data_IF_211543172546
#
_entry.id   IF_211543172546
#
_cell.length_a   1.000
_cell.length_b   1.000
_cell.length_c   1.000
_cell.angle_alpha   90.00
_cell.angle_beta   90.00
_cell.angle_gamma   90.00
#
_symmetry.space_group_name_H-M   'P 1'
#
loop_
_entity.id
_entity.type
_entity.pdbx_description
1 polymer ?
#
# COMPACT_ATOMS: atom_id res chain seq x y z
N UNK A 1 -5.23 28.57 5.08
CA UNK A 1 -5.30 27.32 5.55
C UNK A 1 -4.93 26.30 4.66
N UNK A 2 -3.88 25.65 4.98
CA UNK A 2 -3.34 24.37 4.07
C UNK A 2 -3.62 23.47 4.54
N UNK A 3 -4.59 22.63 3.61
CA UNK A 3 -4.87 21.28 3.42
C UNK A 3 -3.98 20.08 2.26
N UNK A 4 -4.23 18.71 2.32
CA UNK A 4 -3.56 18.07 1.42
C UNK A 4 -4.68 16.72 1.53
N UNK A 5 -4.63 16.57 0.27
CA UNK A 5 -5.70 15.55 0.21
C UNK A 5 -5.14 14.35 0.76
N UNK A 6 -6.09 13.54 1.59
CA UNK A 6 -5.45 12.55 2.09
C UNK A 6 -5.79 10.85 1.59
N UNK A 7 -6.59 11.16 0.35
CA UNK A 7 -7.38 9.38 -0.10
C UNK A 7 -8.67 10.02 -1.18
N UNK A 8 -9.15 8.99 -1.90
CA UNK A 8 -10.36 8.88 -2.52
C UNK A 8 -11.50 9.36 -2.03
N UNK A 9 -12.26 9.78 -2.76
CA UNK A 9 -13.99 10.10 -1.55
C UNK A 9 -15.04 9.22 -2.52
N UNK A 10 -15.95 8.22 -1.82
CA UNK A 10 -16.89 7.65 -2.82
C UNK A 10 -17.55 8.63 -3.34
N UNK A 11 -18.39 8.91 -4.44
CA UNK A 11 -19.13 9.25 -4.87
C UNK A 11 -20.50 9.99 -3.78
N UNK A 12 -20.69 11.71 -4.41
CA UNK A 12 -21.47 12.26 -3.01
C UNK A 12 -20.28 12.68 -1.94
N UNK A 13 -19.82 11.84 -1.32
CA UNK A 13 -18.73 12.37 0.22
C UNK A 13 -17.37 13.61 -0.41
N UNK A 14 -17.69 14.22 0.38
CA UNK A 14 -16.62 15.31 0.34
C UNK A 14 -14.83 14.32 0.52
N UNK A 15 -14.16 15.22 -0.17
CA UNK A 15 -12.75 14.25 -0.19
C UNK A 15 -12.07 14.83 1.03
N UNK A 16 -11.41 13.56 1.43
CA UNK A 16 -10.77 13.79 3.15
C UNK A 16 -9.98 14.44 2.98
N UNK A 17 -9.45 15.50 3.86
CA UNK A 17 -7.95 16.49 3.90
C UNK A 17 -7.59 16.20 4.58
N UNK A 18 -6.26 16.43 4.97
CA UNK A 18 -5.61 16.64 6.26
C UNK A 18 -5.18 17.82 6.16
N UNK A 19 -4.95 18.37 7.36
CA UNK A 19 -3.90 19.79 8.00
C UNK A 19 -2.55 19.27 8.09
N UNK A 20 -2.29 18.19 8.23
CA UNK A 20 -0.80 17.49 8.72
C UNK A 20 -0.47 17.24 7.32
N UNK A 21 0.15 18.26 6.32
CA UNK A 21 1.01 18.23 5.65
C UNK A 21 2.06 16.79 5.34
N UNK A 22 2.40 16.17 4.15
CA UNK A 22 3.39 15.08 4.30
C UNK A 22 3.79 15.37 2.67
N UNK A 23 5.62 15.75 2.50
CA UNK A 23 6.00 16.09 0.71
C UNK A 23 6.85 14.93 1.46
N UNK A 24 6.55 13.97 -0.03
CA UNK A 24 7.02 12.64 0.03
C UNK A 24 7.58 12.11 -1.24
N UNK A 25 8.53 11.96 -1.59
CA UNK A 25 9.53 11.73 -2.99
C UNK A 25 10.38 10.19 -1.97
N UNK A 26 10.54 9.40 -3.01
CA UNK A 26 11.46 8.26 -3.42
C UNK A 26 12.19 7.82 -2.16
N UNK A 27 12.87 9.21 -1.33
CA UNK A 27 14.32 9.08 -1.02
C UNK A 27 13.80 9.70 0.89
N UNK A 28 13.23 10.56 0.50
CA UNK A 28 12.54 11.75 1.45
C UNK A 28 11.40 11.58 1.98
N UNK A 29 10.69 12.23 3.39
CA UNK A 29 9.88 12.92 3.61
C UNK A 29 9.77 14.04 4.80
N UNK A 30 9.69 15.69 3.89
CA UNK A 30 9.15 16.33 4.66
C UNK A 30 8.07 16.56 5.54
N UNK A 31 8.52 16.64 7.03
CA UNK A 31 7.17 16.22 7.97
C UNK A 31 7.47 18.09 8.78
N UNK A 32 6.51 19.05 8.09
CA UNK A 32 5.83 20.06 8.91
C UNK A 32 5.54 19.99 10.12
N UNK A 33 5.31 20.39 11.40
CA UNK A 33 5.54 20.73 12.94
C UNK A 33 5.78 19.38 13.25
N UNK A 34 6.50 18.40 12.69
CA UNK A 34 6.85 17.01 13.23
C UNK A 34 8.21 17.36 13.15
N UNK A 35 9.20 18.07 14.00
CA UNK A 35 10.71 18.13 13.73
C UNK A 35 11.66 17.30 14.54
N UNK A 36 12.99 16.84 13.25
CA UNK A 36 13.54 15.89 13.79
C UNK A 36 13.94 15.20 12.55
N UNK A 37 15.20 14.83 12.50
CA UNK A 37 15.89 13.87 10.99
C UNK A 37 15.96 12.16 11.76
N UNK A 38 15.21 11.45 11.15
CA UNK A 38 14.97 10.23 11.50
C UNK A 38 15.56 9.00 9.94
N UNK A 39 15.30 8.16 10.09
CA UNK A 39 16.04 7.08 9.09
C UNK A 39 15.60 5.76 9.25
N UNK A 40 14.80 5.54 8.13
CA UNK A 40 13.79 4.42 7.95
C UNK A 40 14.69 3.03 8.73
N UNK A 41 13.36 2.41 9.46
CA UNK A 41 14.33 1.16 10.19
C UNK A 41 14.58 -0.10 10.04
N UNK A 42 14.16 -0.12 8.03
CA UNK A 42 14.30 -0.97 7.67
C UNK A 42 16.37 -1.28 6.89
N UNK A 43 17.00 0.18 7.13
CA UNK A 43 18.15 0.69 7.03
C UNK A 43 19.27 -0.07 8.23
N UNK A 44 19.58 -0.87 8.01
CA UNK A 44 20.07 -1.23 9.70
C UNK A 44 21.36 -1.45 9.41
N UNK A 45 22.22 -1.23 8.40
CA UNK A 45 23.36 -1.07 7.74
C UNK A 45 24.16 0.31 8.71
N UNK A 46 24.77 0.13 10.08
CA UNK A 46 25.22 1.24 10.80
C UNK A 46 26.15 2.47 10.16
N UNK A 47 26.92 2.21 8.78
CA UNK A 47 27.86 2.67 8.16
C UNK A 47 27.03 4.12 7.05
N UNK A 48 25.98 3.05 6.50
CA UNK A 48 24.94 3.71 5.82
C UNK A 48 24.38 4.93 6.62
N UNK A 49 23.67 4.45 7.78
CA UNK A 49 23.37 5.33 8.72
C UNK A 49 23.82 6.46 9.01
N UNK A 50 25.51 6.26 9.21
CA UNK A 50 25.97 7.49 9.87
C UNK A 50 26.14 8.49 8.33
N UNK A 51 26.67 7.79 7.05
CA UNK A 51 26.08 8.75 5.91
C UNK A 51 25.17 9.53 5.66
N UNK A 52 23.92 8.73 6.10
CA UNK A 52 22.26 9.63 5.81
C UNK A 52 22.70 10.70 6.36
N UNK A 53 22.72 10.10 7.78
CA UNK A 53 22.42 10.99 9.21
C UNK A 53 23.21 12.46 8.85
N UNK A 54 24.48 12.76 8.59
CA UNK A 54 25.59 13.28 7.88
C UNK A 54 24.71 14.02 6.37
N UNK A 55 24.21 13.52 5.39
CA UNK A 55 23.29 14.03 4.24
C UNK A 55 21.90 14.64 5.03
N UNK A 56 21.19 14.17 6.13
CA UNK A 56 20.03 14.49 6.37
C UNK A 56 20.80 16.23 7.36
N UNK A 57 21.40 16.36 7.89
CA UNK A 57 21.70 17.55 8.68
C UNK A 57 22.24 18.65 7.53
N UNK A 58 22.89 18.01 6.58
CA UNK A 58 23.27 19.10 5.58
C UNK A 58 22.43 19.22 4.89
N UNK A 59 21.45 18.41 4.05
CA UNK A 59 20.20 19.34 3.52
C UNK A 59 19.38 19.65 4.45
N UNK A 60 18.52 19.75 5.92
CA UNK A 60 17.89 19.93 6.52
C UNK A 60 18.44 21.86 7.06
N UNK A 61 20.42 22.22 6.71
CA UNK A 61 20.72 22.76 7.10
C UNK A 61 20.00 24.45 6.55
N UNK A 62 19.62 25.08 8.30
CA UNK A 62 19.27 26.67 7.51
C UNK A 62 17.33 26.10 7.62
N UNK A 63 16.75 25.14 7.28
CA UNK A 63 15.70 24.70 7.79
C UNK A 63 14.74 25.24 8.94
N UNK A 64 13.51 25.83 8.78
CA UNK A 64 13.03 26.13 10.06
C UNK A 64 13.06 24.59 10.88
N UNK A 65 12.94 25.37 12.23
CA UNK A 65 12.99 24.12 13.58
C UNK A 65 11.92 23.53 13.51
N UNK A 66 10.74 24.05 12.72
CA UNK A 66 9.25 23.29 12.87
C UNK A 66 8.88 22.17 11.90
N UNK A 67 10.43 22.19 10.66
CA UNK A 67 10.44 21.46 9.82
C UNK A 67 11.01 19.98 9.86
N UNK A 68 10.69 18.78 9.71
CA UNK A 68 11.65 16.95 10.26
C UNK A 68 11.43 16.66 8.91
N UNK A 69 12.34 15.82 9.16
CA UNK A 69 12.75 14.86 7.83
C UNK A 69 13.14 13.37 7.69
N UNK A 70 12.50 12.64 7.42
CA UNK A 70 12.29 11.60 7.70
C UNK A 70 13.36 10.70 5.96
N UNK A 71 13.99 9.78 6.15
CA UNK A 71 14.82 9.14 5.28
C UNK A 71 14.07 7.89 4.93
N UNK A 72 13.63 7.90 3.73
CA UNK A 72 13.28 6.26 3.32
C UNK A 72 14.14 4.94 3.10
N UNK A 73 13.40 4.24 3.10
CA UNK A 73 13.84 2.85 2.99
C UNK A 73 15.16 2.16 1.32
N UNK A 74 14.39 3.46 0.29
CA UNK A 74 14.75 4.07 -0.78
C UNK A 74 16.09 4.60 -0.60
N UNK A 75 17.05 5.00 0.36
CA UNK A 75 17.95 5.45 0.59
C UNK A 75 19.08 4.55 0.52
N UNK A 76 19.04 2.85 0.39
CA UNK A 76 19.55 2.14 1.31
C UNK A 76 21.05 1.31 0.17
N UNK A 77 20.63 1.37 -1.19
CA UNK A 77 21.28 1.36 -2.41
C UNK A 77 21.05 2.61 -2.97
N UNK A 78 20.88 3.95 -2.81
CA UNK A 78 20.63 5.24 -3.60
C UNK A 78 22.48 5.75 -3.51
N UNK A 79 22.58 6.64 -5.03
CA UNK A 79 23.76 7.36 -4.69
C UNK A 79 23.33 8.48 -3.79
N UNK A 80 23.97 8.98 -3.07
CA UNK A 80 24.53 9.94 -2.11
C UNK A 80 23.91 11.59 -2.65
N UNK A 81 24.61 11.42 -4.01
CA UNK A 81 23.97 13.22 -4.88
C UNK A 81 22.64 13.11 -5.01
N UNK A 82 22.26 11.90 -5.38
CA UNK A 82 20.60 11.77 -5.24
C UNK A 82 19.84 12.17 -4.33
N UNK A 83 20.49 11.58 -3.06
CA UNK A 83 19.54 11.68 -2.10
C UNK A 83 19.61 12.83 -1.24
N UNK A 84 20.85 13.63 -1.62
CA UNK A 84 20.78 15.16 -1.55
C UNK A 84 20.05 16.06 -2.42
N UNK A 85 19.87 15.57 -3.64
CA UNK A 85 19.45 16.60 -4.93
C UNK A 85 17.40 16.30 -4.39
N UNK A 86 17.14 15.41 -3.89
CA UNK A 86 15.92 14.83 -3.45
C UNK A 86 15.29 15.34 -2.05
N UNK A 87 15.99 15.69 -0.94
CA UNK A 87 15.80 16.72 0.03
C UNK A 87 16.04 17.62 -0.01
N UNK A 88 17.24 18.40 -0.77
CA UNK A 88 16.73 19.72 -1.00
C UNK A 88 15.45 20.11 -2.25
N UNK A 89 15.47 19.39 -3.13
CA UNK A 89 13.99 19.58 -3.77
C UNK A 89 12.70 19.36 -3.30
N UNK A 90 12.64 17.85 -1.95
CA UNK A 90 11.49 17.81 -1.33
C UNK A 90 11.22 19.37 0.07
N UNK A 91 12.57 20.21 0.34
CA UNK A 91 12.16 20.77 1.26
C UNK A 91 12.22 22.16 1.19
N UNK A 92 12.49 22.48 -0.55
CA UNK A 92 12.40 23.88 -0.84
C UNK A 92 11.15 23.54 -1.69
N UNK A 93 10.18 22.68 -2.01
CA UNK A 93 8.97 22.47 -1.98
C UNK A 93 7.52 22.51 -0.80
N UNK A 94 8.74 22.42 0.29
CA UNK A 94 7.70 22.33 1.38
C UNK A 94 7.86 23.88 1.97
N UNK A 95 8.23 24.80 1.69
CA UNK A 95 9.10 26.05 2.35
C UNK A 95 7.80 26.88 1.35
N UNK A 96 8.04 26.50 0.24
CA UNK A 96 7.21 27.23 -1.12
C UNK A 96 5.58 27.03 -0.32
N UNK A 97 5.41 26.01 -0.37
CA UNK A 97 4.11 26.10 -0.06
C UNK A 97 3.37 26.07 0.99
N UNK A 98 4.31 26.21 2.84
CA UNK A 98 4.07 27.18 3.81
C UNK A 98 3.94 28.02 3.76
N UNK A 99 4.81 28.99 3.13
CA UNK A 99 4.57 30.41 2.65
C UNK A 99 3.51 30.83 2.53
N UNK A 100 3.28 30.07 1.10
CA UNK A 100 1.48 30.63 0.54
C UNK A 100 0.40 30.48 1.18
N UNK A 101 0.15 30.78 2.22
CA UNK A 101 -0.66 31.11 3.44
C UNK A 101 -2.06 32.10 2.74
N UNK A 102 -2.12 32.41 2.09
CA UNK A 102 -2.35 34.18 1.45
C UNK A 102 -3.65 33.90 0.00
N UNK A 103 -4.63 34.38 -0.24
CA UNK A 103 -5.22 34.55 -1.38
C UNK A 103 -6.29 33.68 -0.92
N UNK A 104 -7.39 33.38 -2.34
CA UNK A 104 -8.38 32.23 -2.51
C UNK A 104 -8.34 31.16 -2.14
N UNK A 105 -9.43 30.16 -2.10
CA UNK A 105 -8.76 28.77 -2.33
C UNK A 105 -8.01 28.64 -3.89
N UNK A 106 -6.79 27.97 -3.69
CA UNK A 106 -6.01 27.47 -5.06
C UNK A 106 -5.48 25.82 -5.23
N UNK A 107 -4.99 25.47 -6.28
CA UNK A 107 -4.36 24.29 -6.32
C UNK A 107 -2.94 24.69 -6.07
N UNK A 108 -2.25 24.34 -4.95
CA UNK A 108 -1.07 24.63 -4.59
C UNK A 108 0.35 23.61 -5.26
N UNK A 109 -0.35 22.47 -5.34
CA UNK A 109 0.71 21.36 -5.22
C UNK A 109 -0.40 20.21 -6.46
N UNK A 110 0.13 19.87 -7.66
CA UNK A 110 -0.83 18.29 -8.38
C UNK A 110 -0.13 17.50 -7.52
N UNK A 111 -1.43 16.54 -7.27
CA UNK A 111 -0.78 15.26 -7.25
C UNK A 111 0.04 14.13 -7.34
N UNK A 112 0.71 13.32 -7.14
CA UNK A 112 1.85 12.67 -8.08
C UNK A 112 1.03 11.64 -9.32
N UNK A 113 1.34 11.46 -10.04
CA UNK A 113 0.62 10.93 -10.92
C UNK A 113 0.67 8.80 -10.83
N UNK A 114 0.00 8.05 -11.42
CA UNK A 114 0.14 6.86 -10.81
C UNK A 114 1.91 6.33 -11.23
N UNK A 115 2.77 6.71 -12.22
CA UNK A 115 4.14 6.89 -12.83
C UNK A 115 4.78 7.33 -11.26
N UNK A 116 5.02 8.61 -10.70
CA UNK A 116 5.27 8.92 -9.93
C UNK A 116 5.05 8.35 -8.40
N UNK A 117 3.73 7.83 -8.53
CA UNK A 117 3.16 6.69 -6.81
C UNK A 117 4.05 5.59 -7.18
N UNK A 118 4.38 4.97 -8.32
CA UNK A 118 4.72 3.51 -8.73
C UNK A 118 6.41 3.56 -8.70
N UNK A 119 6.86 4.53 -8.66
CA UNK A 119 8.39 4.88 -8.95
C UNK A 119 8.92 5.22 -7.22
N UNK A 120 7.97 5.84 -6.60
CA UNK A 120 8.61 6.10 -5.00
C UNK A 120 8.17 4.60 -4.27
N UNK A 121 7.33 4.60 -4.49
CA UNK A 121 6.53 3.33 -3.53
C UNK A 121 6.93 1.60 -3.99
N UNK A 122 7.78 1.27 -5.74
CA UNK A 122 7.42 0.24 -5.68
C UNK A 122 8.73 -0.33 -6.19
N UNK A 123 9.78 0.42 -5.98
CA UNK A 123 11.13 0.01 -6.36
C UNK A 123 12.27 0.06 -5.61
N UNK A 124 11.36 -0.53 -4.32
CA UNK A 124 11.85 -1.40 -3.47
C UNK A 124 11.47 -2.30 -3.25
N UNK A 125 12.68 -4.14 -3.60
CA UNK A 125 14.06 -3.82 -3.85
C UNK A 125 14.18 -3.24 -5.51
N UNK A 126 15.69 -2.56 -5.67
CA UNK A 126 15.55 -2.19 -7.28
C UNK A 126 14.85 -3.02 -8.28
N UNK A 127 14.01 -2.64 -9.28
CA UNK A 127 13.53 -3.73 -10.38
C UNK A 127 14.96 -4.01 -10.89
N UNK A 128 15.03 -5.02 -11.90
CA UNK A 128 15.84 -5.40 -12.17
C UNK A 128 16.24 -4.92 -13.92
N UNK A 129 14.67 -5.00 -14.84
CA UNK A 129 14.74 -4.00 -16.10
C UNK A 129 13.10 -3.34 -16.08
N UNK A 130 13.14 -2.61 -17.15
CA UNK A 130 11.97 -1.94 -17.21
C UNK A 130 11.49 -1.72 -18.66
N UNK A 131 10.16 -2.30 -18.90
CA UNK A 131 9.91 -2.48 -20.22
C UNK A 131 8.75 -1.03 -20.52
N UNK A 132 10.04 -0.09 -21.49
CA UNK A 132 8.54 0.95 -21.44
C UNK A 132 7.93 1.21 -23.38
N UNK A 133 8.38 0.15 -23.93
CA UNK A 133 8.14 -0.39 -25.33
C UNK A 133 6.66 0.04 -25.22
N UNK A 134 5.97 -0.12 -26.90
CA UNK A 134 4.61 0.03 -26.66
C UNK A 134 4.21 -1.67 -27.08
N UNK A 135 2.94 -2.13 -26.40
CA UNK A 135 2.62 -3.26 -26.10
C UNK A 135 3.31 -4.34 -24.87
N UNK A 136 3.99 -2.86 -24.07
CA UNK A 136 5.03 -4.07 -22.80
C UNK A 136 3.70 -4.93 -21.62
N UNK A 137 2.49 -4.39 -21.69
CA UNK A 137 1.16 -4.78 -20.90
C UNK A 137 1.17 -6.54 -21.13
N UNK A 138 0.82 -6.48 -22.60
CA UNK A 138 0.83 -7.59 -23.71
C UNK A 138 1.71 -8.28 -23.46
N UNK A 139 2.78 -7.97 -23.46
CA UNK A 139 4.75 -8.90 -23.25
C UNK A 139 4.42 -9.25 -21.97
N UNK A 140 4.33 -8.37 -20.98
CA UNK A 140 4.19 -9.13 -19.60
C UNK A 140 2.85 -9.54 -18.90
N UNK A 141 2.12 -10.10 -19.64
CA UNK A 141 0.74 -10.65 -19.36
C UNK A 141 -0.41 -9.73 -18.42
N UNK A 142 -0.06 -8.48 -18.55
CA UNK A 142 -0.97 -7.60 -17.68
C UNK A 142 -2.04 -7.43 -18.00
N UNK A 143 -2.60 -7.07 -19.28
CA UNK A 143 -3.70 -7.40 -20.02
C UNK A 143 -4.62 -8.31 -19.22
N UNK A 144 -4.05 -9.53 -19.72
CA UNK A 144 -4.77 -10.77 -19.07
C UNK A 144 -5.76 -10.63 -17.27
N UNK A 145 -3.97 -10.37 -16.98
CA UNK A 145 -4.18 -10.13 -15.31
C UNK A 145 -5.15 -9.00 -15.09
N UNK A 146 -5.36 -7.66 -15.61
CA UNK A 146 -6.26 -7.26 -15.28
C UNK A 146 -7.67 -7.28 -15.50
N UNK A 147 -8.04 -8.39 -16.87
CA UNK A 147 -9.44 -8.65 -17.13
C UNK A 147 -9.73 -10.05 -16.14
N UNK A 148 -8.20 -10.37 -15.63
CA UNK A 148 -8.71 -11.49 -14.62
C UNK A 148 -9.27 -11.01 -13.31
N UNK A 149 -8.87 -9.96 -12.68
CA UNK A 149 -9.08 -8.89 -11.90
C UNK A 149 -10.50 -8.81 -11.93
N UNK A 150 -11.15 -8.43 -12.94
CA UNK A 150 -12.83 -8.14 -12.77
C UNK A 150 -13.55 -9.01 -12.42
N UNK A 151 -13.28 -10.33 -12.39
CA UNK A 151 -13.75 -11.53 -12.29
C UNK A 151 -13.94 -11.26 -10.37
N UNK A 152 -15.23 -11.69 -9.89
CA UNK A 152 -14.98 -11.95 -8.59
C UNK A 152 -14.51 -13.35 -7.83
N UNK A 153 -14.61 -14.21 -9.40
CA UNK A 153 -13.94 -15.98 -9.15
C UNK A 153 -12.23 -15.34 -9.40
N UNK A 154 -11.43 -16.07 -8.43
CA UNK A 154 -10.55 -16.05 -8.46
C UNK A 154 -10.01 -18.35 -7.88
N UNK A 155 -9.60 -18.49 -8.98
CA UNK A 155 -8.97 -20.06 -9.01
C UNK A 155 -7.80 -19.78 -8.12
N UNK A 156 -7.89 -21.06 -7.43
CA UNK A 156 -6.43 -21.14 -6.67
C UNK A 156 -6.16 -22.67 -6.99
N UNK A 157 -5.19 -23.40 -6.21
CA UNK A 157 -4.54 -24.88 -6.68
C UNK A 157 -5.78 -25.73 -6.71
N UNK A 158 -5.31 -26.74 -7.48
CA UNK A 158 -6.16 -28.21 -7.38
C UNK A 158 -7.26 -27.70 -7.87
N UNK A 159 -7.97 -26.54 -8.28
CA UNK A 159 -9.32 -26.57 -8.55
C UNK A 159 -10.09 -25.61 -7.50
N UNK A 160 -9.90 -25.48 -6.35
CA UNK A 160 -10.11 -24.65 -5.30
C UNK A 160 -10.19 -23.11 -5.88
N UNK A 161 -11.14 -22.55 -5.57
CA UNK A 161 -11.34 -21.29 -5.60
C UNK A 161 -11.73 -20.52 -4.70
N UNK A 162 -11.84 -18.96 -4.52
CA UNK A 162 -12.16 -17.87 -3.78
C UNK A 162 -13.19 -16.84 -4.76
N UNK A 163 -14.33 -16.68 -4.01
CA UNK A 163 -14.79 -15.24 -4.72
C UNK A 163 -15.17 -14.31 -3.86
N UNK A 164 -14.87 -13.36 -4.63
CA UNK A 164 -14.37 -11.93 -3.61
C UNK A 164 -15.91 -10.98 -4.18
N UNK A 165 -16.61 -10.45 -3.22
CA UNK A 165 -17.70 -9.91 -3.57
C UNK A 165 -17.62 -8.40 -3.09
N UNK A 166 -17.25 -6.92 -3.24
CA UNK A 166 -17.54 -6.06 -2.30
C UNK A 166 -19.47 -5.64 -2.73
N UNK A 167 -19.84 -5.38 -1.52
CA UNK A 167 -21.16 -4.84 -0.85
C UNK A 167 -21.22 -3.76 -0.75
N UNK A 168 -22.14 -2.90 -0.58
CA UNK A 168 -22.64 -1.55 -0.12
C UNK A 168 -21.47 -1.39 1.35
N UNK A 169 -21.68 -2.04 2.13
CA UNK A 169 -20.87 -2.26 3.58
C UNK A 169 -19.58 -2.95 4.02
N UNK A 170 -19.36 -3.93 3.19
CA UNK A 170 -18.72 -4.89 3.45
C UNK A 170 -18.14 -5.99 2.21
N UNK A 171 -16.63 -5.98 2.33
CA UNK A 171 -16.23 -7.33 1.00
C UNK A 171 -16.32 -8.80 1.72
N UNK A 172 -17.36 -9.48 0.80
CA UNK A 172 -17.48 -10.42 1.35
C UNK A 172 -16.47 -11.45 0.34
N UNK A 173 -15.86 -12.45 1.12
CA UNK A 173 -14.91 -13.43 0.73
C UNK A 173 -15.62 -14.83 1.00
N UNK A 174 -15.55 -15.91 0.02
CA UNK A 174 -16.13 -17.29 -0.21
C UNK A 174 -15.12 -17.98 -0.89
N UNK A 175 -15.08 -19.82 0.02
CA UNK A 175 -13.72 -20.50 -0.16
C UNK A 175 -14.09 -21.33 -0.74
N UNK A 176 -13.98 -22.25 -1.56
CA UNK A 176 -14.31 -23.45 -1.97
C UNK A 176 -13.15 -23.97 -2.29
N UNK A 177 -13.68 -25.23 -1.86
CA UNK A 177 -12.64 -26.66 -2.34
C UNK A 177 -12.35 -27.08 -3.85
N UNK A 178 -13.35 -27.09 -4.42
CA UNK A 178 -13.80 -27.45 -5.53
C UNK A 178 -13.89 -29.27 -5.60
N UNK A 179 -13.05 -29.32 -6.65
CA UNK A 179 -12.68 -31.05 -6.71
C UNK A 179 -12.63 -31.75 -5.61
N UNK A 180 -11.32 -31.90 -5.01
CA UNK A 180 -11.06 -32.46 -3.94
C UNK A 180 -11.66 -32.61 -3.09
N UNK A 181 -12.01 -33.57 -2.69
CA UNK A 181 -12.42 -34.43 -1.21
C UNK A 181 -11.86 -35.27 -0.67
N UNK A 182 -10.84 -34.83 -0.41
CA UNK A 182 -9.77 -35.23 0.79
C UNK A 182 -10.02 -34.69 1.72
N UNK A 183 -9.55 -35.14 2.88
CA UNK A 183 -9.87 -34.87 4.70
C UNK A 183 -8.67 -33.36 4.84
N UNK A 184 -7.97 -33.07 3.67
CA UNK A 184 -7.21 -32.01 3.39
C UNK A 184 -7.63 -31.04 3.35
N UNK A 185 -8.68 -31.23 2.08
CA UNK A 185 -9.22 -30.03 0.90
C UNK A 185 -9.71 -28.68 1.53
N UNK A 186 -10.18 -28.88 2.85
CA UNK A 186 -10.48 -27.79 3.05
C UNK A 186 -9.08 -26.93 3.81
N UNK A 187 -8.04 -27.34 4.46
CA UNK A 187 -7.49 -26.45 5.01
C UNK A 187 -6.42 -26.17 3.58
N UNK A 188 -5.88 -26.95 2.47
CA UNK A 188 -5.34 -26.74 1.48
C UNK A 188 -6.02 -25.50 0.72
N UNK A 189 -7.19 -25.59 0.53
CA UNK A 189 -7.95 -24.58 -0.13
C UNK A 189 -7.92 -23.16 0.50
N UNK A 190 -8.01 -23.46 2.15
CA UNK A 190 -7.86 -22.20 2.85
C UNK A 190 -6.52 -21.36 3.33
N UNK A 191 -5.65 -22.40 3.03
CA UNK A 191 -4.17 -22.30 2.91
C UNK A 191 -4.08 -21.32 1.81
N UNK A 192 -4.39 -21.90 0.36
CA UNK A 192 -4.13 -21.31 -1.04
C UNK A 192 -4.99 -19.59 -1.00
N UNK A 193 -6.39 -19.81 -0.28
CA UNK A 193 -6.65 -18.73 -0.30
C UNK A 193 -6.16 -17.28 0.68
N UNK A 194 -6.05 -17.76 1.97
CA UNK A 194 -5.46 -17.50 2.77
C UNK A 194 -3.88 -15.95 2.55
N UNK A 195 -3.39 -17.00 1.65
CA UNK A 195 -1.91 -16.23 0.64
C UNK A 195 -1.89 -15.46 -0.19
N UNK A 196 -3.33 -15.41 -0.89
CA UNK A 196 -3.46 -14.94 -2.05
C UNK A 196 -4.43 -13.64 -1.77
N UNK A 197 -5.08 -13.94 -0.86
CA UNK A 197 -6.27 -12.52 -0.26
C UNK A 197 -5.51 -11.21 -0.33
N UNK A 198 -4.59 -11.29 0.60
CA UNK A 198 -4.03 -9.67 0.40
C UNK A 198 -3.68 -8.80 -0.93
N UNK A 199 -2.66 -9.93 -1.63
CA UNK A 199 -2.75 -9.72 -2.99
C UNK A 199 -4.23 -9.08 -3.97
N UNK A 200 -4.87 -9.76 -3.84
CA UNK A 200 -6.60 -9.60 -4.50
C UNK A 200 -6.87 -8.81 -4.10
N UNK A 201 -7.36 -8.13 -2.83
CA UNK A 201 -7.74 -7.33 -2.11
C UNK A 201 -6.58 -5.43 -2.83
N UNK A 202 -5.38 -5.83 -2.57
CA UNK A 202 -4.75 -4.58 -2.89
C UNK A 202 -5.23 -4.02 -4.65
N UNK A 203 -4.75 -5.51 -4.99
CA UNK A 203 -5.01 -5.30 -7.07
C UNK A 203 -6.46 -4.55 -7.36
N UNK A 204 -7.31 -5.38 -6.41
CA UNK A 204 -8.72 -4.38 -6.98
C UNK A 204 -8.84 -3.26 -6.09
N UNK A 205 -8.27 -2.42 -5.34
CA UNK A 205 -8.31 -1.34 -4.51
C UNK A 205 -9.21 -1.57 -3.50
N UNK A 206 -9.68 -2.63 -3.14
CA UNK A 206 -10.68 -3.23 -1.92
C UNK A 206 -10.23 -2.98 -0.53
N UNK A 207 -10.64 -2.55 0.21
CA UNK A 207 -10.85 -2.20 1.48
C UNK A 207 -11.94 -1.66 2.59
N UNK A 208 -12.13 -1.33 3.44
CA UNK A 208 -12.99 -0.81 4.77
C UNK A 208 -12.90 -3.22 5.28
N UNK A 209 -14.41 -2.89 5.90
CA UNK A 209 -14.64 -4.45 6.29
C UNK A 209 -14.46 -5.55 5.13
N UNK A 210 -13.58 -6.62 5.81
CA UNK A 210 -13.84 -7.32 4.74
C UNK A 210 -14.00 -9.19 6.03
N UNK A 211 -14.62 -9.70 5.19
CA UNK A 211 -15.38 -10.89 5.88
C UNK A 211 -15.00 -12.46 4.80
N UNK A 212 -14.86 -13.28 5.50
CA UNK A 212 -14.01 -14.17 4.70
C UNK A 212 -14.55 -15.59 5.45
N UNK A 213 -15.58 -16.29 4.78
CA UNK A 213 -16.12 -17.70 5.03
C UNK A 213 -15.02 -18.69 4.47
N UNK A 214 -14.36 -18.99 5.38
CA UNK A 214 -13.37 -20.17 4.53
C UNK A 214 -13.86 -21.51 4.47
N UNK A 215 -13.84 -22.20 3.61
CA UNK A 215 -14.16 -23.56 3.58
C UNK A 215 -14.09 -24.73 4.59
N UNK A 216 -15.25 -25.61 5.08
CA UNK A 216 -15.01 -26.46 6.50
C UNK A 216 -14.02 -26.99 6.76
N UNK A 217 -13.65 -26.64 7.98
CA UNK A 217 -12.06 -27.04 8.59
C UNK A 217 -12.98 -27.48 10.16
N UNK A 218 -11.95 -28.23 10.90
CA UNK A 218 -11.74 -28.42 12.29
C UNK A 218 -11.15 -26.98 13.44
N UNK A 219 -11.67 -26.35 14.39
CA UNK A 219 -11.84 -25.60 14.88
C UNK A 219 -10.03 -25.61 15.60
N UNK A 220 -9.10 -26.73 15.48
CA UNK A 220 -7.82 -26.78 15.72
C UNK A 220 -6.92 -26.52 14.91
N UNK A 221 -7.45 -26.44 13.51
CA UNK A 221 -6.80 -25.75 12.59
C UNK A 221 -6.75 -24.37 11.86
N UNK A 222 -7.44 -23.53 12.70
CA UNK A 222 -7.77 -22.15 12.66
C UNK A 222 -6.68 -21.65 13.19
N UNK A 223 -5.87 -21.84 14.03
CA UNK A 223 -4.40 -21.17 14.38
C UNK A 223 -3.68 -21.31 12.99
N UNK A 224 -3.74 -22.26 12.66
CA UNK A 224 -2.95 -22.55 11.11
C UNK A 224 -2.87 -21.04 10.30
N UNK A 225 -4.29 -21.14 9.78
CA UNK A 225 -4.48 -20.26 9.00
C UNK A 225 -4.18 -18.50 9.83
N UNK A 226 -4.86 -18.80 11.17
CA UNK A 226 -4.20 -17.14 11.86
C UNK A 226 -3.06 -16.80 11.34
N UNK A 227 -1.99 -17.94 11.56
CA UNK A 227 -0.13 -17.74 11.24
C UNK A 227 -0.07 -17.22 10.06
N UNK A 228 -0.50 -18.06 8.86
CA UNK A 228 -0.38 -17.96 7.38
C UNK A 228 -1.19 -16.57 7.30
N UNK A 229 -2.19 -15.96 7.88
CA UNK A 229 -3.07 -14.68 7.26
C UNK A 229 -1.98 -13.40 7.94
N UNK A 230 -1.68 -13.58 9.35
CA UNK A 230 -0.46 -12.90 10.17
C UNK A 230 0.46 -12.91 8.55
N UNK A 231 1.19 -13.93 8.39
CA UNK A 231 2.22 -13.78 7.10
C UNK A 231 2.05 -12.97 6.19
N UNK A 232 0.84 -13.27 5.44
CA UNK A 232 0.36 -12.74 4.26
C UNK A 232 0.23 -11.29 4.44
N UNK A 233 -0.25 -10.82 5.34
CA UNK A 233 -0.75 -9.53 5.50
C UNK A 233 0.63 -8.72 6.03
N UNK A 234 1.54 -9.22 6.60
CA UNK A 234 2.84 -8.66 7.30
C UNK A 234 3.23 -7.74 6.33
N UNK A 235 3.25 -7.33 4.57
CA UNK A 235 3.79 -6.58 3.97
C UNK A 235 2.35 -5.36 4.07
N UNK A 236 1.41 -5.66 4.20
CA UNK A 236 0.51 -4.88 3.80
C UNK A 236 -0.07 -4.39 4.93
N UNK A 237 0.94 -3.43 6.02
CA UNK A 237 0.90 -3.01 6.83
C UNK A 237 -0.53 -2.08 7.18
N UNK A 238 -1.27 -1.73 6.61
CA UNK A 238 -2.67 -1.16 6.93
C UNK A 238 -4.10 -2.42 6.91
N UNK A 239 -3.99 -3.28 7.26
CA UNK A 239 -4.76 -4.57 7.41
C UNK A 239 -4.47 -4.53 9.12
N UNK A 240 -5.93 -4.76 10.26
CA UNK A 240 -6.33 -4.86 11.14
C UNK A 240 -6.71 -6.60 10.94
N UNK A 241 -6.32 -7.43 11.63
CA UNK A 241 -6.76 -8.91 11.31
C UNK A 241 -8.00 -9.24 12.67
N UNK A 242 -8.83 -8.79 12.91
CA UNK A 242 -9.80 -9.36 13.97
C UNK A 242 -10.14 -10.88 14.40
N UNK A 243 -10.01 -11.53 13.92
CA UNK A 243 -9.90 -12.83 13.97
C UNK A 243 -11.31 -13.37 13.46
N UNK A 244 -11.64 -14.90 14.48
CA UNK A 244 -12.96 -15.91 14.27
C UNK A 244 -14.04 -15.07 15.07
N UNK A 245 -15.02 -14.85 14.11
CA UNK A 245 -16.60 -14.88 14.94
C UNK A 245 -16.92 -16.15 15.78
N UNK A 246 -17.74 -15.78 16.20
CA UNK A 246 -19.24 -16.94 17.06
C UNK A 246 -19.12 -18.15 15.82
N UNK A 247 -19.35 -17.27 14.74
CA UNK A 247 -20.19 -18.47 13.80
C UNK A 247 -19.09 -19.12 12.86
N UNK A 248 -17.93 -18.40 13.05
CA UNK A 248 -17.08 -19.36 11.98
C UNK A 248 -16.56 -18.21 11.01
N UNK A 249 -16.89 -17.26 11.02
CA UNK A 249 -16.32 -16.04 9.76
C UNK A 249 -14.95 -15.69 10.06
N UNK A 250 -14.27 -14.97 9.47
CA UNK A 250 -13.15 -14.39 9.73
C UNK A 250 -12.92 -12.89 9.43
N UNK A 251 -12.55 -11.91 10.31
CA UNK A 251 -13.05 -10.94 10.08
C UNK A 251 -11.23 -9.67 9.87
N UNK A 252 -11.36 -9.03 9.06
CA UNK A 252 -10.45 -8.15 8.99
C UNK A 252 -10.96 -6.84 8.36
N UNK A 253 -10.13 -5.92 8.99
CA UNK A 253 -10.62 -4.52 8.13
C UNK A 253 -8.97 -4.18 7.46
N UNK A 254 -9.05 -3.32 6.58
CA UNK A 254 -7.90 -2.93 5.48
C UNK A 254 -7.98 -1.29 5.24
N UNK A 255 -7.36 -0.57 5.33
CA UNK A 255 -7.56 0.79 5.10
C UNK A 255 -7.98 1.16 3.48
N UNK A 256 -8.77 2.17 3.23
CA UNK A 256 -9.31 2.45 1.89
C UNK A 256 -8.42 3.58 1.48
N UNK A 257 -7.42 3.12 0.76
CA UNK A 257 -6.11 4.05 0.07
C UNK A 257 -6.40 4.47 -1.11
N UNK A 258 -7.01 3.49 -2.38
CA UNK A 258 -7.20 3.15 -3.98
C UNK A 258 -8.71 3.25 -4.08
N UNK A 259 -8.77 3.83 -4.78
CA UNK A 259 -10.62 3.14 -5.70
C UNK A 259 -10.37 1.96 -6.49
N UNK A 260 -11.70 1.14 -5.91
CA UNK A 260 -11.78 0.06 -6.47
C UNK A 260 -11.29 -0.02 -7.87
N UNK A 261 -10.89 -1.43 -8.34
CA UNK A 261 -10.46 -1.49 -10.52
C UNK A 261 -11.68 -1.22 -11.14
N UNK A 262 -12.92 -1.75 -10.43
CA UNK A 262 -14.07 -1.29 -11.54
C UNK A 262 -14.35 -0.22 -11.71
N UNK A 263 -14.27 0.42 -10.98
CA UNK A 263 -14.58 2.23 -10.86
C UNK A 263 -13.54 2.93 -11.82
N UNK A 264 -12.48 2.15 -11.87
CA UNK A 264 -11.07 3.01 -12.60
C UNK A 264 -11.51 2.35 -14.23
N UNK A 265 -11.60 1.35 -14.40
CA UNK A 265 -11.34 -0.20 -15.70
C UNK A 265 -12.76 -0.57 -15.79
N UNK A 266 -14.31 0.57 -16.08
CA UNK A 266 -15.47 -0.04 -16.50
C UNK A 266 -15.62 -1.02 -17.39
#
# INVERSE_FOLDING_TARGET
LLVQVSGPAEQGKAIPVTTRLLFKSRFAIITPDAPGLNISRRIKDDDRRAELSAIAEAGMAGASDSLGLILRSGCLEAEDQAVVEDIAAMRSLAEAVLADISGPPELLVDGPSAHDLAFRDWLDPAVDDADTGPESFERHGVTEALESLRSPRVALEAGAHMMIEPTRALVAVDVNTGPDTSPAAGLKANVAAARDLPRQLRLRGLGGQVVVDFAPMPKRERHILDQVLKAAFKADGDANLAGWTTLGLYELTRKRDRLPLSELLP
#
